data_IF_079903813368
#
_entry.id   IF_079903813368
#
_cell.length_a   1.000
_cell.length_b   1.000
_cell.length_c   1.000
_cell.angle_alpha   90.00
_cell.angle_beta   90.00
_cell.angle_gamma   90.00
#
_symmetry.space_group_name_H-M   'P 1'
#
loop_
_entity.id
_entity.type
_entity.pdbx_description
1 polymer ?
#
# COMPACT_ATOMS: atom_id res chain seq x y z
N UNK A 1 -3.54 -9.08 -36.98
CA UNK A 1 -3.93 -8.19 -35.84
C UNK A 1 -4.95 -8.66 -35.03
N UNK A 2 -5.07 -8.84 -33.33
CA UNK A 2 -6.16 -9.10 -33.03
C UNK A 2 -6.52 -7.70 -32.15
N UNK A 3 -7.66 -7.64 -32.34
CA UNK A 3 -8.46 -6.73 -31.57
C UNK A 3 -8.95 -7.10 -30.40
N UNK A 4 -8.64 -6.74 -28.80
CA UNK A 4 -8.89 -7.56 -27.16
C UNK A 4 -9.45 -5.67 -27.00
N UNK A 5 -10.47 -5.92 -25.90
CA UNK A 5 -10.87 -4.96 -25.29
C UNK A 5 -10.98 -5.42 -24.29
N UNK A 6 -10.92 -4.48 -23.16
CA UNK A 6 -11.06 -4.51 -21.56
C UNK A 6 -12.07 -3.24 -21.02
N UNK A 7 -13.06 -4.19 -20.30
CA UNK A 7 -13.58 -2.68 -19.75
C UNK A 7 -13.71 -3.26 -18.11
N UNK A 8 -13.60 -2.03 -17.41
CA UNK A 8 -13.55 -2.21 -15.84
C UNK A 8 -14.35 -1.03 -15.32
N UNK A 9 -15.46 -1.90 -14.21
CA UNK A 9 -15.83 -0.64 -13.79
C UNK A 9 -15.43 -0.76 -11.71
N UNK A 10 -15.84 0.33 -11.55
CA UNK A 10 -14.96 0.61 -10.19
C UNK A 10 -15.80 1.73 -9.38
N UNK A 11 -15.78 1.33 -8.18
CA UNK A 11 -16.11 2.54 -6.91
C UNK A 11 -15.48 3.62 -6.80
N UNK A 12 -15.59 5.07 -6.90
CA UNK A 12 -14.97 6.17 -6.60
C UNK A 12 -15.44 6.41 -5.53
N UNK A 13 -14.47 6.83 -4.43
CA UNK A 13 -14.59 7.41 -3.09
C UNK A 13 -13.49 8.89 -2.78
N UNK A 14 -14.64 9.99 -2.68
CA UNK A 14 -14.25 10.86 -2.62
C UNK A 14 -12.97 11.00 -1.29
N UNK A 15 -13.01 10.35 -0.19
CA UNK A 15 -12.75 10.46 0.96
C UNK A 15 -13.05 9.49 1.48
N UNK A 16 -11.94 9.60 2.74
CA UNK A 16 -12.10 7.92 3.90
C UNK A 16 -13.83 7.80 4.38
N UNK A 17 -14.35 8.96 4.85
CA UNK A 17 -15.55 8.83 5.83
C UNK A 17 -16.52 7.62 4.70
N UNK A 18 -16.02 7.83 3.55
CA UNK A 18 -17.17 6.96 2.52
C UNK A 18 -16.88 5.45 2.91
N UNK A 19 -15.68 4.92 3.53
CA UNK A 19 -14.80 4.05 3.22
C UNK A 19 -15.78 3.34 4.74
N UNK A 20 -16.10 1.51 4.88
CA UNK A 20 -16.65 1.39 5.94
C UNK A 20 -15.28 0.91 7.06
N UNK A 21 -15.66 1.11 8.15
CA UNK A 21 -15.10 1.03 9.25
C UNK A 21 -13.82 -0.15 8.93
N UNK A 22 -13.94 -0.89 8.56
CA UNK A 22 -12.94 -2.06 8.13
C UNK A 22 -11.63 -1.52 7.04
N UNK A 23 -12.36 -0.92 6.00
CA UNK A 23 -11.46 -0.39 5.42
C UNK A 23 -10.72 0.62 5.52
N UNK A 24 -10.94 1.68 6.71
CA UNK A 24 -10.52 2.46 7.02
C UNK A 24 -9.59 2.50 7.85
N UNK A 25 -9.94 1.32 8.69
CA UNK A 25 -8.41 0.61 9.85
C UNK A 25 -7.02 0.72 8.54
N UNK A 26 -7.66 -0.83 8.12
CA UNK A 26 -6.82 -0.62 6.73
C UNK A 26 -5.59 0.59 6.25
N UNK A 27 -6.09 1.59 5.64
CA UNK A 27 -6.11 2.89 5.15
C UNK A 27 -5.37 3.64 6.12
N UNK A 28 -5.72 3.85 7.89
CA UNK A 28 -4.92 4.59 8.61
C UNK A 28 -3.60 3.50 8.76
N UNK A 29 -3.61 2.12 9.19
CA UNK A 29 -2.40 1.40 9.56
C UNK A 29 -1.71 1.40 8.24
N UNK A 30 -1.81 1.70 7.10
CA UNK A 30 -1.17 2.14 5.92
C UNK A 30 -0.37 3.11 5.96
N UNK A 31 -1.08 4.39 6.37
CA UNK A 31 -0.69 5.67 6.19
C UNK A 31 0.17 6.03 7.80
N UNK A 32 0.10 5.43 8.82
CA UNK A 32 0.85 5.16 9.93
C UNK A 32 2.48 4.28 9.40
N UNK A 33 2.29 3.85 8.52
CA UNK A 33 3.42 2.74 8.15
C UNK A 33 4.17 3.65 7.02
N UNK A 34 4.25 4.41 6.96
CA UNK A 34 4.48 5.23 5.89
C UNK A 34 6.01 5.87 6.68
N UNK A 35 5.85 6.63 8.12
CA UNK A 35 6.03 7.03 9.27
C UNK A 35 7.33 6.22 9.41
N UNK A 36 7.74 5.22 8.98
CA UNK A 36 8.63 3.99 9.10
C UNK A 36 9.93 3.69 7.54
N UNK A 37 8.90 4.63 6.51
CA UNK A 37 9.77 4.03 5.54
C UNK A 37 11.55 4.82 5.53
N UNK A 38 12.21 4.43 4.71
CA UNK A 38 13.50 4.32 4.82
C UNK A 38 13.67 4.33 3.32
N UNK A 39 13.77 5.86 2.95
CA UNK A 39 13.45 6.00 1.51
C UNK A 39 14.04 7.19 1.55
N UNK A 40 15.64 7.44 1.49
CA UNK A 40 16.42 8.31 1.82
C UNK A 40 16.76 8.57 -0.02
N UNK A 41 16.43 7.62 -0.74
CA UNK A 41 17.25 8.37 -2.33
C UNK A 41 15.83 8.64 -3.17
N UNK A 42 14.88 8.14 -2.65
CA UNK A 42 13.10 8.42 -3.66
C UNK A 42 13.06 9.74 -3.16
N UNK A 43 13.00 9.81 -1.90
CA UNK A 43 11.99 10.79 -1.06
C UNK A 43 10.36 10.46 -1.35
N UNK A 44 10.15 8.95 -1.43
CA UNK A 44 8.76 8.65 -1.78
C UNK A 44 8.57 7.35 -1.06
N UNK A 45 8.13 8.05 0.19
CA UNK A 45 7.66 7.08 1.53
C UNK A 45 6.05 6.69 0.96
N UNK A 46 6.21 4.81 1.08
CA UNK A 46 4.92 4.01 0.75
C UNK A 46 4.48 3.27 1.92
N UNK A 47 3.42 3.05 2.39
CA UNK A 47 3.35 2.43 3.60
C UNK A 47 2.20 1.14 2.53
N UNK A 48 2.28 0.12 3.39
CA UNK A 48 0.99 -1.28 3.43
C UNK A 48 0.60 -1.40 4.58
N UNK A 49 -0.65 -2.30 4.30
CA UNK A 49 -1.23 -2.78 5.58
C UNK A 49 -2.93 -3.78 5.01
N UNK A 50 -2.05 -4.74 5.50
CA UNK A 50 -2.94 -6.44 5.56
C UNK A 50 -3.48 -6.67 6.38
N UNK A 51 -4.79 -7.57 6.48
CA UNK A 51 -5.65 -8.02 7.55
C UNK A 51 -5.49 -9.34 7.16
N UNK A 52 -4.89 -10.15 8.31
CA UNK A 52 -5.04 -11.43 7.65
C UNK A 52 -6.35 -11.88 8.03
N UNK A 53 -6.33 -13.36 8.20
CA UNK A 53 -7.62 -14.17 7.97
C UNK A 53 -8.40 -14.24 9.21
N UNK A 54 -7.22 -14.17 10.62
CA UNK A 54 -7.57 -13.85 12.11
C UNK A 54 -7.96 -12.77 12.25
N UNK A 55 -7.81 -11.85 11.83
CA UNK A 55 -7.97 -10.54 11.80
C UNK A 55 -6.80 -9.34 12.35
N UNK A 56 -5.82 -9.85 12.37
CA UNK A 56 -4.76 -9.19 12.21
C UNK A 56 -4.46 -8.29 11.43
N UNK A 57 -3.54 -7.20 11.53
CA UNK A 57 -3.31 -6.53 10.90
C UNK A 57 -1.94 -6.56 10.74
N UNK A 58 -1.03 -6.61 9.50
CA UNK A 58 0.37 -6.46 9.31
C UNK A 58 0.95 -5.48 8.36
N UNK A 59 1.69 -4.42 8.67
CA UNK A 59 1.74 -3.38 8.01
C UNK A 59 3.37 -3.13 7.19
N UNK A 60 3.73 -2.81 6.56
CA UNK A 60 4.87 -2.93 5.80
C UNK A 60 5.58 -1.37 5.39
N UNK A 61 6.43 -0.78 5.31
CA UNK A 61 7.05 -0.04 4.27
C UNK A 61 8.45 -0.25 4.25
N UNK A 62 8.54 0.52 2.64
CA UNK A 62 9.54 0.44 1.48
C UNK A 62 10.85 1.08 2.70
N UNK A 63 11.67 0.17 2.11
CA UNK A 63 13.05 0.21 2.61
C UNK A 63 14.05 -0.10 1.30
N UNK A 64 14.80 1.35 1.02
CA UNK A 64 15.53 2.13 -0.18
C UNK A 64 17.28 1.10 0.62
N UNK A 65 17.83 1.14 -0.67
CA UNK A 65 19.24 0.60 -0.55
C UNK A 65 19.81 1.49 -1.46
N UNK A 66 21.14 1.41 -1.42
CA UNK A 66 21.93 2.23 -2.26
C UNK A 66 22.59 1.63 -3.80
N UNK A 67 22.17 0.05 -3.44
CA UNK A 67 22.73 -0.58 -4.64
C UNK A 67 21.12 -1.40 -4.92
N UNK A 68 20.55 -0.37 -6.22
CA UNK A 68 19.70 -0.84 -7.05
C UNK A 68 20.17 -2.25 -7.71
N UNK A 69 18.73 -3.15 -7.64
CA UNK A 69 17.40 -2.87 -6.89
C UNK A 69 17.17 -3.28 -5.68
N UNK A 70 18.00 -3.72 -4.46
CA UNK A 70 18.29 -4.43 -3.53
C UNK A 70 16.98 -3.79 -2.48
N UNK A 71 15.96 -2.76 -3.10
CA UNK A 71 15.58 -1.97 -2.15
C UNK A 71 14.35 -3.23 -2.03
N UNK A 72 13.24 -3.13 -0.96
CA UNK A 72 12.31 -3.97 -0.69
C UNK A 72 11.21 -3.07 -0.86
N UNK A 73 9.66 -3.01 -1.51
CA UNK A 73 8.65 -1.86 -1.52
C UNK A 73 7.74 -2.51 -0.30
N UNK A 74 6.99 -2.06 0.07
CA UNK A 74 6.14 -1.73 1.30
C UNK A 74 5.05 -3.19 1.24
N UNK A 75 4.60 -3.43 0.53
CA UNK A 75 3.90 -4.80 0.10
C UNK A 75 4.93 -5.90 0.38
N UNK A 76 6.18 -6.07 0.07
CA UNK A 76 6.63 -7.31 0.48
C UNK A 76 7.29 -7.01 1.89
N UNK A 77 7.30 -6.14 2.78
CA UNK A 77 7.49 -5.95 3.87
C UNK A 77 6.23 -6.04 4.92
N UNK A 78 4.99 -5.93 4.40
CA UNK A 78 4.02 -6.27 5.25
C UNK A 78 3.75 -7.83 4.92
#
# INVERSE_FOLDING_TARGET
MRKSSITIDFELFDNMEQLNAADRELVSAARKACEKSYSPFSHFSVGAAVRLDDGKIITGANQENAAFPSGLCAERVA
#
